data_IF_998450286195
#
_entry.id   IF_998450286195
#
_cell.length_a   1.000
_cell.length_b   1.000
_cell.length_c   1.000
_cell.angle_alpha   90.00
_cell.angle_beta   90.00
_cell.angle_gamma   90.00
#
_symmetry.space_group_name_H-M   'P 1'
#
loop_
_entity.id
_entity.type
_entity.pdbx_description
1 polymer ?
#
# COMPACT_ATOMS: atom_id res chain seq x y z
N UNK A 1 56.52 8.86 -35.98
CA UNK A 1 55.42 9.89 -35.12
C UNK A 1 54.01 9.44 -35.64
N UNK A 2 53.82 9.32 -37.06
CA UNK A 2 52.22 9.22 -37.24
C UNK A 2 51.77 7.76 -36.97
N UNK A 3 52.56 6.76 -36.42
CA UNK A 3 51.80 5.36 -35.95
C UNK A 3 51.04 5.76 -34.49
N UNK A 4 52.04 6.36 -33.34
CA UNK A 4 51.79 6.79 -32.61
C UNK A 4 50.34 7.43 -32.07
N UNK A 5 49.94 8.02 -32.97
CA UNK A 5 49.12 8.96 -32.41
C UNK A 5 47.79 8.52 -33.34
N UNK A 6 47.88 7.44 -33.69
CA UNK A 6 46.99 6.42 -34.27
C UNK A 6 45.89 5.40 -33.11
N UNK A 7 46.93 5.09 -32.99
CA UNK A 7 47.28 4.07 -30.96
C UNK A 7 46.49 4.90 -30.13
N UNK A 8 47.07 6.15 -29.56
CA UNK A 8 46.16 7.08 -28.76
C UNK A 8 44.28 7.24 -29.18
N UNK A 9 44.16 7.64 -30.41
CA UNK A 9 43.14 7.86 -30.66
C UNK A 9 42.12 6.50 -30.40
N UNK A 10 42.66 5.38 -30.87
CA UNK A 10 41.76 4.07 -30.21
C UNK A 10 41.32 3.91 -29.16
N UNK A 11 42.74 3.85 -28.13
CA UNK A 11 42.72 3.95 -27.12
C UNK A 11 41.69 5.18 -25.93
N UNK A 12 41.53 6.10 -26.24
CA UNK A 12 40.23 7.07 -25.84
C UNK A 12 38.98 6.70 -26.43
N UNK A 13 38.59 5.87 -27.38
CA UNK A 13 37.08 5.44 -27.97
C UNK A 13 36.77 4.32 -27.01
N UNK A 14 37.27 3.25 -26.25
CA UNK A 14 37.10 2.43 -25.46
C UNK A 14 36.31 2.67 -24.25
N UNK A 15 37.14 3.92 -23.60
CA UNK A 15 36.47 4.36 -22.41
C UNK A 15 35.29 5.05 -22.27
N UNK A 16 33.98 5.09 -23.20
CA UNK A 16 32.75 5.78 -23.20
C UNK A 16 31.35 4.34 -22.33
N UNK A 17 31.74 3.47 -22.29
CA UNK A 17 30.83 2.24 -22.01
C UNK A 17 30.78 2.49 -20.84
N UNK A 18 29.80 3.90 -20.34
CA UNK A 18 29.37 3.82 -19.03
C UNK A 18 28.02 2.72 -19.43
N UNK A 19 27.99 1.47 -18.71
CA UNK A 19 26.58 0.45 -18.70
C UNK A 19 26.18 1.94 -17.39
N UNK A 20 25.25 2.55 -18.27
CA UNK A 20 23.69 3.27 -17.47
C UNK A 20 22.62 1.85 -17.06
N UNK A 21 23.04 1.22 -15.85
CA UNK A 21 22.12 0.54 -15.64
C UNK A 21 20.62 1.30 -15.36
N UNK A 22 20.15 1.38 -16.02
CA UNK A 22 18.63 1.77 -15.77
C UNK A 22 18.16 0.42 -15.53
N UNK A 23 17.88 0.72 -14.12
CA UNK A 23 16.80 -0.35 -13.82
C UNK A 23 15.19 0.45 -14.32
N UNK A 24 14.76 -0.53 -15.13
CA UNK A 24 13.54 -0.11 -16.24
C UNK A 24 12.63 -0.74 -15.01
N UNK A 25 12.33 0.22 -13.91
CA UNK A 25 10.93 0.01 -13.48
C UNK A 25 10.15 -0.58 -14.72
N UNK A 26 9.45 -1.77 -14.89
CA UNK A 26 8.24 -1.24 -15.63
C UNK A 26 6.66 -0.84 -14.89
N UNK A 27 6.62 1.03 -15.65
CA UNK A 27 6.07 1.29 -14.94
C UNK A 27 4.78 1.03 -15.66
N UNK A 28 4.02 -0.16 -16.00
CA UNK A 28 2.96 -0.89 -16.25
C UNK A 28 1.88 -0.40 -15.22
N UNK A 29 0.52 -0.01 -15.43
CA UNK A 29 -0.44 0.06 -14.31
C UNK A 29 -0.49 -0.71 -13.59
N UNK A 30 -0.13 -0.85 -11.90
CA UNK A 30 0.01 -1.91 -11.50
C UNK A 30 -1.86 -1.89 -10.26
N UNK A 31 -2.15 -3.13 -10.67
CA UNK A 31 -3.48 -3.81 -10.25
C UNK A 31 -2.72 -4.12 -9.33
N UNK A 32 -2.96 -4.49 -7.86
CA UNK A 32 -2.91 -5.16 -7.10
C UNK A 32 -3.95 -5.43 -5.65
N UNK A 33 -4.34 -6.11 -5.11
CA UNK A 33 -5.07 -6.40 -3.63
C UNK A 33 -4.35 -7.36 -3.10
N UNK A 34 -3.93 -6.46 -1.71
CA UNK A 34 -3.31 -7.49 -0.05
C UNK A 34 -4.48 -7.49 0.76
N UNK A 35 -4.97 -8.88 1.19
CA UNK A 35 -5.87 -8.49 2.78
C UNK A 35 -4.82 -8.59 3.60
N UNK A 36 -4.39 -7.96 4.68
CA UNK A 36 -3.38 -7.95 5.78
C UNK A 36 -3.81 -7.78 7.05
N UNK A 37 -3.60 -8.83 7.86
CA UNK A 37 -4.02 -9.27 8.93
C UNK A 37 -3.03 -8.98 10.39
N UNK A 38 -3.10 -7.94 10.73
CA UNK A 38 -2.31 -7.66 11.81
C UNK A 38 -2.94 -7.14 13.13
N UNK A 39 -1.58 -6.86 14.18
CA UNK A 39 -2.15 -6.60 15.44
C UNK A 39 -1.66 -5.21 16.11
N UNK A 40 -2.45 -4.07 16.90
CA UNK A 40 -1.95 -3.15 16.88
C UNK A 40 -1.57 -3.16 18.34
N UNK A 41 -0.48 -2.44 19.62
CA UNK A 41 -0.30 -2.45 20.60
C UNK A 41 1.16 -1.78 21.04
N UNK A 42 1.50 -1.37 22.06
CA UNK A 42 2.54 -0.63 22.29
C UNK A 42 3.89 -0.63 21.87
N UNK A 43 3.68 -2.09 21.56
CA UNK A 43 5.19 -2.49 21.08
C UNK A 43 5.58 -2.41 19.46
N UNK A 44 4.44 -1.79 19.19
CA UNK A 44 4.79 -1.43 17.67
C UNK A 44 4.36 -0.11 17.29
N UNK A 45 3.98 0.41 18.62
CA UNK A 45 3.59 2.37 18.62
C UNK A 45 2.29 2.19 18.02
N UNK A 46 1.09 1.37 17.84
CA UNK A 46 -0.26 1.44 17.19
C UNK A 46 0.02 1.73 15.98
N UNK A 47 1.32 1.08 14.98
CA UNK A 47 1.49 1.26 13.87
C UNK A 47 2.36 -0.12 13.24
N UNK A 48 1.63 -0.20 12.09
CA UNK A 48 2.56 -1.32 10.93
C UNK A 48 2.81 -0.80 9.91
N UNK A 49 3.66 -0.83 9.41
CA UNK A 49 4.30 -0.64 7.86
C UNK A 49 3.97 -2.08 6.76
N UNK A 50 3.70 -1.94 5.80
CA UNK A 50 3.23 -3.00 4.68
C UNK A 50 3.83 -2.36 3.45
N UNK A 51 5.51 -3.23 3.03
CA UNK A 51 5.68 -3.00 1.85
C UNK A 51 5.44 -3.73 0.80
N UNK A 52 5.71 -2.66 -0.40
CA UNK A 52 5.46 -3.15 -2.04
C UNK A 52 6.42 -3.40 -2.43
N UNK A 53 6.53 -4.57 -2.97
CA UNK A 53 7.71 -5.36 -3.97
C UNK A 53 6.86 -6.23 -4.55
N UNK A 54 7.13 -5.34 -6.54
CA UNK A 54 8.13 -4.12 -6.06
C UNK A 54 7.49 -2.88 -6.40
N UNK A 55 8.08 -1.80 -5.60
CA UNK A 55 7.33 -0.41 -5.29
C UNK A 55 6.21 0.08 -6.21
N UNK A 56 5.13 0.70 -6.15
CA UNK A 56 4.07 0.94 -7.23
C UNK A 56 4.59 2.09 -7.94
N UNK A 57 3.94 2.54 -9.18
CA UNK A 57 4.28 3.32 -10.38
C UNK A 57 4.27 5.10 -9.68
N UNK A 58 4.76 5.77 -10.18
CA UNK A 58 4.80 7.24 -9.72
C UNK A 58 3.23 7.94 -9.58
N UNK A 59 2.36 7.37 -10.15
CA UNK A 59 0.92 7.76 -10.63
C UNK A 59 -0.01 7.16 -9.44
N UNK A 60 0.18 6.01 -9.40
CA UNK A 60 -0.56 4.94 -8.40
C UNK A 60 -1.06 5.58 -7.35
N UNK A 61 -1.94 5.38 -6.92
CA UNK A 61 -3.05 5.31 -5.57
C UNK A 61 -2.94 4.42 -4.80
N UNK A 62 -2.70 4.99 -3.45
CA UNK A 62 -3.67 3.46 -2.77
C UNK A 62 -5.00 3.82 -1.88
N UNK A 63 -5.90 3.02 -1.86
CA UNK A 63 -6.79 2.49 -1.12
C UNK A 63 -6.82 1.42 0.04
N UNK A 64 -6.95 2.10 0.77
CA UNK A 64 -7.53 0.70 2.50
C UNK A 64 -8.40 0.76 3.05
N UNK A 65 -9.12 -0.46 2.70
CA UNK A 65 -10.20 -0.57 3.99
C UNK A 65 -10.21 -1.41 4.73
N UNK A 66 -10.64 -1.04 6.07
CA UNK A 66 -10.81 -1.91 7.37
C UNK A 66 -12.12 -3.20 7.07
N UNK A 67 -11.27 -4.27 7.70
CA UNK A 67 -12.84 -5.46 7.98
C UNK A 67 -13.73 -5.24 9.10
N UNK A 68 -14.68 -4.27 9.07
CA UNK A 68 -15.31 -3.99 10.33
C UNK A 68 -16.20 -4.88 10.98
N UNK A 69 -16.90 -6.25 10.23
CA UNK A 69 -17.42 -6.84 10.30
C UNK A 69 -17.79 -8.17 9.93
N UNK A 70 -18.42 -8.95 10.45
CA UNK A 70 -18.53 -9.88 9.02
C UNK A 70 -20.12 -10.41 9.40
N UNK A 71 -21.24 -9.96 8.84
CA UNK A 71 -22.50 -10.35 8.94
C UNK A 71 -23.56 -11.09 7.87
N UNK A 72 -23.89 -11.99 8.21
CA UNK A 72 -24.07 -13.76 7.82
C UNK A 72 -23.31 -13.94 6.40
N UNK A 73 -21.53 -13.94 7.39
CA UNK A 73 -20.51 -14.50 6.14
C UNK A 73 -20.45 -13.66 5.23
N UNK A 74 -21.02 -12.13 5.06
CA UNK A 74 -20.27 -11.17 4.31
C UNK A 74 -19.61 -9.99 4.94
N UNK A 75 -18.53 -10.39 4.11
CA UNK A 75 -17.32 -8.95 4.81
C UNK A 75 -18.37 -7.40 4.99
N UNK A 76 -18.27 -7.11 5.56
CA UNK A 76 -18.21 -5.09 5.80
C UNK A 76 -17.14 -4.47 6.06
N UNK A 77 -17.32 -3.91 4.75
CA UNK A 77 -15.52 -2.97 4.58
C UNK A 77 -15.99 -1.42 5.07
N UNK A 78 -15.19 -1.13 5.33
CA UNK A 78 -15.17 0.47 5.27
C UNK A 78 -13.98 1.08 5.01
N UNK A 79 -13.94 1.94 4.10
CA UNK A 79 -13.12 3.05 3.20
C UNK A 79 -12.30 3.52 4.65
N UNK A 80 -11.07 3.62 4.51
CA UNK A 80 -10.36 4.75 5.51
C UNK A 80 -9.54 6.03 5.05
N UNK A 81 -9.35 7.11 5.50
CA UNK A 81 -9.75 6.60 6.98
C UNK A 81 -11.00 6.67 7.69
N UNK A 82 -10.95 6.44 8.80
CA UNK A 82 -12.34 6.00 9.32
C UNK A 82 -12.27 5.88 10.90
N UNK A 83 -13.15 7.11 11.46
CA UNK A 83 -13.46 7.05 12.92
C UNK A 83 -14.28 6.27 13.21
N UNK A 84 -14.26 5.66 14.78
CA UNK A 84 -15.26 5.06 15.47
C UNK A 84 -15.16 5.67 16.90
N UNK A 85 -16.87 6.20 17.07
CA UNK A 85 -17.57 6.93 17.89
C UNK A 85 -17.34 5.97 19.22
N UNK A 86 -16.86 5.78 20.22
CA UNK A 86 -17.12 5.32 21.16
C UNK A 86 -17.71 5.53 22.83
N UNK A 87 -18.26 4.92 23.88
CA UNK A 87 -18.84 5.40 24.44
C UNK A 87 -17.77 6.59 25.37
N UNK A 88 -18.59 7.38 26.00
CA UNK A 88 -18.01 8.31 26.81
C UNK A 88 -17.46 9.57 25.81
N UNK A 89 -18.04 9.85 24.69
CA UNK A 89 -17.32 11.10 23.69
C UNK A 89 -15.49 10.31 23.02
N UNK A 90 -15.37 9.14 23.17
CA UNK A 90 -13.65 8.50 22.79
C UNK A 90 -14.03 8.27 21.47
N UNK A 91 -12.99 8.58 20.74
CA UNK A 91 -12.73 8.67 19.41
C UNK A 91 -11.36 7.85 18.92
N UNK A 92 -11.97 7.06 18.10
CA UNK A 92 -10.94 6.34 17.80
C UNK A 92 -10.68 5.96 16.03
N UNK A 93 -9.80 6.51 15.43
CA UNK A 93 -9.19 6.74 14.37
C UNK A 93 -8.17 5.73 13.61
N UNK A 94 -9.04 4.87 12.80
CA UNK A 94 -7.95 3.78 11.85
C UNK A 94 -7.54 5.07 10.36
N UNK A 95 -6.15 5.28 10.42
CA UNK A 95 -5.71 5.40 9.15
C UNK A 95 -4.93 4.87 8.77
N UNK A 96 -4.10 5.68 7.49
CA UNK A 96 -3.31 5.19 6.84
C UNK A 96 -2.34 6.47 6.23
N UNK A 97 -1.15 6.24 5.95
CA UNK A 97 -0.33 7.08 4.57
C UNK A 97 -0.12 6.20 3.63
N UNK A 98 0.72 6.97 2.78
CA UNK A 98 1.41 5.76 1.90
C UNK A 98 2.85 6.07 0.87
N UNK A 99 3.77 5.50 0.58
CA UNK A 99 4.49 6.35 -0.21
C UNK A 99 4.87 4.97 -1.69
N UNK A 100 5.61 5.82 -2.58
CA UNK A 100 5.92 4.15 -3.32
C UNK A 100 6.46 3.39 -2.91
N UNK A 101 6.94 3.19 -1.53
CA UNK A 101 7.63 1.82 -1.15
C UNK A 101 6.82 1.07 -0.15
N UNK A 102 5.55 1.53 0.46
CA UNK A 102 5.13 0.65 1.43
C UNK A 102 3.79 1.86 1.72
N UNK A 103 2.79 1.16 2.76
CA UNK A 103 1.79 1.80 3.58
C UNK A 103 1.86 1.41 4.79
N UNK A 104 1.75 2.76 5.69
CA UNK A 104 1.56 2.80 7.30
C UNK A 104 -0.25 2.47 7.30
N UNK A 105 -0.09 1.59 8.42
CA UNK A 105 -1.85 1.70 8.73
C UNK A 105 -1.33 2.36 9.95
N UNK A 106 -2.10 2.55 10.77
CA UNK A 106 -1.95 3.37 12.31
C UNK A 106 -2.99 3.67 13.12
N UNK A 107 -2.88 3.73 13.92
CA UNK A 107 -4.39 4.28 14.80
C UNK A 107 -3.86 5.50 15.90
N UNK A 108 -4.66 6.41 15.60
CA UNK A 108 -4.51 7.70 16.64
C UNK A 108 -6.34 7.51 17.55
N UNK A 109 -6.17 8.44 18.92
CA UNK A 109 -7.44 8.75 19.78
C UNK A 109 -7.51 9.67 20.26
N UNK A 110 -8.63 10.48 20.62
CA UNK A 110 -8.52 11.28 21.74
C UNK A 110 -8.47 11.15 23.29
N UNK A 111 -8.07 9.99 22.98
CA UNK A 111 -7.77 8.98 24.66
C UNK A 111 -6.09 8.06 24.44
N UNK A 112 -5.97 7.67 25.73
CA UNK A 112 -4.95 6.41 25.97
C UNK A 112 -5.30 5.48 25.17
N UNK A 113 -4.22 4.98 23.76
CA UNK A 113 -4.83 3.82 23.33
C UNK A 113 -4.32 2.28 24.38
N UNK A 114 -3.50 2.62 24.83
CA UNK A 114 -3.61 1.53 26.25
C UNK A 114 -4.69 0.78 26.62
N UNK A 115 -5.86 1.70 26.44
CA UNK A 115 -7.06 1.52 27.22
C UNK A 115 -8.09 0.92 26.13
N UNK A 116 -7.63 0.64 24.96
CA UNK A 116 -8.83 -0.05 24.18
C UNK A 116 -8.66 -1.64 24.15
N UNK A 117 -9.45 -2.28 24.37
CA UNK A 117 -9.86 -3.63 24.08
C UNK A 117 -9.61 -4.38 22.85
N UNK A 118 -9.09 -5.31 22.93
CA UNK A 118 -8.56 -6.48 22.06
C UNK A 118 -9.49 -6.35 20.89
N UNK A 119 -10.62 -6.46 21.35
CA UNK A 119 -11.56 -5.98 19.56
C UNK A 119 -11.03 -5.00 18.80
N UNK A 120 -10.86 -3.72 19.19
CA UNK A 120 -10.01 -2.69 18.28
C UNK A 120 -8.17 -2.70 18.02
N UNK A 121 -7.97 -3.87 18.60
CA UNK A 121 -6.15 -3.72 18.51
C UNK A 121 -5.68 -5.41 17.57
N UNK A 122 -6.60 -6.44 18.23
CA UNK A 122 -6.04 -7.43 17.62
C UNK A 122 -6.78 -7.97 16.78
N UNK A 123 -5.79 -8.54 15.75
CA UNK A 123 -5.99 -9.15 14.60
C UNK A 123 -7.01 -8.65 13.35
N UNK A 124 -6.82 -7.19 13.40
CA UNK A 124 -7.28 -6.76 12.54
C UNK A 124 -7.20 -6.26 11.23
N UNK A 125 -8.37 -6.69 10.34
CA UNK A 125 -7.97 -7.16 8.51
C UNK A 125 -8.15 -6.22 7.58
N UNK A 126 -6.89 -5.70 7.21
CA UNK A 126 -7.26 -4.47 6.30
C UNK A 126 -7.49 -5.12 4.98
N UNK A 127 -7.91 -4.60 3.97
CA UNK A 127 -7.22 -4.87 2.30
C UNK A 127 -6.87 -3.23 1.38
N UNK A 128 -5.71 -3.67 1.41
CA UNK A 128 -5.16 -2.71 0.76
C UNK A 128 -4.90 -2.85 -0.56
N UNK A 129 -5.36 -2.16 -1.41
CA UNK A 129 -5.76 -1.60 -3.23
C UNK A 129 -4.38 -0.78 -3.76
N UNK A 130 -3.83 -1.24 -4.87
CA UNK A 130 -3.16 -0.49 -5.64
C UNK A 130 -4.24 -0.08 -6.81
N UNK A 131 -4.02 1.20 -7.29
CA UNK A 131 -5.11 1.96 -8.01
C UNK A 131 -4.29 2.61 -9.05
N UNK A 132 -4.06 2.26 -10.20
CA UNK A 132 -3.37 2.65 -11.33
C UNK A 132 -3.97 4.15 -11.53
N UNK A 133 -2.70 4.96 -11.92
CA UNK A 133 -3.26 6.47 -12.35
C UNK A 133 -4.48 5.93 -13.45
N UNK A 134 -5.48 7.45 -13.94
CA UNK A 134 -6.53 7.50 -14.58
C UNK A 134 -7.52 6.44 -14.03
N UNK A 135 -7.04 5.60 -13.01
CA UNK A 135 -8.57 5.00 -12.26
C UNK A 135 -9.84 5.30 -12.18
N UNK A 136 -10.87 5.43 -12.83
CA UNK A 136 -12.39 5.85 -12.90
C UNK A 136 -12.55 6.37 -11.48
N UNK A 137 -12.63 8.06 -12.12
CA UNK A 137 -13.21 8.73 -11.33
C UNK A 137 -15.01 8.69 -10.89
N UNK A 138 -15.48 7.83 -11.65
CA UNK A 138 -16.98 7.40 -11.34
C UNK A 138 -17.31 6.09 -10.61
N UNK A 139 -16.08 5.66 -9.92
CA UNK A 139 -16.24 4.47 -9.36
C UNK A 139 -16.83 4.59 -7.84
N UNK A 140 -17.77 4.28 -7.23
CA UNK A 140 -17.75 4.37 -5.72
C UNK A 140 -17.03 3.94 -4.80
N UNK A 141 -15.78 4.58 -4.25
CA UNK A 141 -14.50 4.34 -3.42
C UNK A 141 -15.19 3.98 -2.30
N UNK A 142 -16.41 3.64 -1.83
CA UNK A 142 -16.70 3.39 -0.57
C UNK A 142 -17.20 1.45 -0.83
N UNK A 143 -17.81 1.26 -1.93
CA UNK A 143 -17.92 0.46 -2.20
C UNK A 143 -16.97 -0.63 -2.55
N UNK A 144 -16.18 -1.29 -1.77
CA UNK A 144 -15.03 -2.14 -2.69
C UNK A 144 -15.63 -3.17 -3.72
N UNK A 145 -16.30 -4.02 -3.53
CA UNK A 145 -17.13 -4.68 -4.33
C UNK A 145 -17.13 -3.62 -6.36
N UNK A 146 -17.64 -2.64 -6.49
CA UNK A 146 -17.09 -1.72 -7.47
C UNK A 146 -15.88 -1.49 -7.77
N UNK A 147 -15.17 -1.21 -6.97
CA UNK A 147 -13.66 -1.03 -6.89
C UNK A 147 -12.86 -2.03 -7.61
N UNK A 148 -13.30 -3.29 -7.04
CA UNK A 148 -12.57 -5.07 -7.30
C UNK A 148 -13.41 -5.06 -8.77
N UNK A 149 -14.74 -4.63 -9.29
CA UNK A 149 -15.05 -4.94 -10.51
C UNK A 149 -14.19 -4.20 -11.68
N UNK A 150 -14.63 -2.76 -11.24
CA UNK A 150 -13.51 -2.05 -12.29
C UNK A 150 -12.23 -2.01 -12.35
N UNK A 151 -11.47 -2.67 -11.25
CA UNK A 151 -10.10 -3.12 -11.50
C UNK A 151 -10.18 -4.60 -12.48
N UNK A 152 -11.05 -5.18 -12.48
CA UNK A 152 -11.01 -6.80 -12.43
C UNK A 152 -10.39 -7.43 -11.82
N UNK A 153 -10.47 -7.18 -10.72
CA UNK A 153 -9.28 -8.00 -9.50
C UNK A 153 -10.40 -8.67 -9.04
N UNK A 154 -10.27 -10.24 -9.06
CA UNK A 154 -11.47 -11.39 -8.06
C UNK A 154 -10.68 -11.60 -7.32
N UNK A 155 -11.50 -12.28 -5.62
CA UNK A 155 -11.42 -12.25 -4.73
C UNK A 155 -10.01 -13.76 -4.52
N UNK A 156 -10.11 -14.08 -5.38
CA UNK A 156 -8.60 -15.64 -6.04
C UNK A 156 -7.40 -15.04 -5.83
N UNK A 157 -7.39 -13.39 -6.81
CA UNK A 157 -6.36 -12.85 -6.83
C UNK A 157 -5.57 -11.91 -5.82
N UNK A 158 -6.62 -11.91 -4.96
CA UNK A 158 -6.03 -11.36 -3.10
C UNK A 158 -4.99 -11.82 -2.32
N UNK A 159 -3.58 -11.32 -2.67
CA UNK A 159 -2.74 -11.74 -1.96
C UNK A 159 -2.87 -11.86 -0.49
N UNK A 160 -2.78 -12.69 0.55
CA UNK A 160 -3.25 -12.24 2.03
C UNK A 160 -1.78 -12.26 2.87
N UNK A 161 -1.84 -11.96 3.68
CA UNK A 161 -0.17 -11.79 4.36
C UNK A 161 -0.77 -11.28 6.19
N UNK A 162 -0.44 -12.43 6.95
CA UNK A 162 -0.52 -12.31 8.28
C UNK A 162 1.24 -11.71 8.65
N UNK A 163 1.17 -10.52 9.58
CA UNK A 163 1.91 -9.52 9.66
C UNK A 163 1.82 -9.72 11.28
#
# INVERSE_FOLDING_TARGET
MKNITLFLAFIGMMTLQSCEVTEVYEDGPRTEVFEVTTSFGPGNGYSKIVDFDPPIGSFDSVLVYHLFDVVNGQDIWRLMPQTYYLDNGRELDYNFDYTRFNVNLFLTANFSLNTLSPDWTQNQTFKIVIVPDGFAKTVNKNDINAVMSALKVQQSDVKKITL
#
